data_IF_977278292383
#
_entry.id   IF_977278292383
#
_cell.length_a   1.000
_cell.length_b   1.000
_cell.length_c   1.000
_cell.angle_alpha   90.00
_cell.angle_beta   90.00
_cell.angle_gamma   90.00
#
_symmetry.space_group_name_H-M   'P 1'
#
loop_
_entity.id
_entity.type
_entity.pdbx_description
1 polymer ?
#
# COMPACT_ATOMS: atom_id res chain seq x y z
N UNK A 1 24.00 -43.15 -37.38
CA UNK A 1 24.05 -42.01 -38.27
C UNK A 1 22.92 -41.24 -37.53
N UNK A 2 23.65 -39.99 -37.23
CA UNK A 2 22.86 -38.42 -37.11
C UNK A 2 21.68 -38.66 -35.93
N UNK A 3 21.84 -38.16 -34.58
CA UNK A 3 21.01 -37.61 -33.92
C UNK A 3 19.52 -36.88 -33.69
N UNK A 4 18.73 -36.81 -33.88
CA UNK A 4 17.56 -36.05 -33.76
C UNK A 4 17.51 -35.43 -32.34
N UNK A 5 17.79 -33.65 -32.85
CA UNK A 5 17.51 -32.75 -32.46
C UNK A 5 16.72 -32.51 -31.52
N UNK A 6 16.19 -32.41 -29.94
CA UNK A 6 15.59 -31.37 -29.52
C UNK A 6 16.30 -30.49 -28.91
N UNK A 7 16.11 -29.56 -30.11
CA UNK A 7 15.85 -27.96 -29.69
C UNK A 7 14.38 -27.00 -30.20
N UNK A 8 13.54 -26.98 -29.04
CA UNK A 8 12.25 -26.46 -29.58
C UNK A 8 11.71 -26.16 -28.05
N UNK A 9 12.49 -25.60 -26.48
CA UNK A 9 12.02 -25.18 -25.52
C UNK A 9 12.72 -23.54 -25.08
N UNK A 10 12.02 -22.44 -24.80
CA UNK A 10 12.35 -21.58 -23.78
C UNK A 10 12.78 -20.28 -24.73
N UNK A 11 12.13 -19.73 -25.25
CA UNK A 11 11.90 -18.25 -25.47
C UNK A 11 10.89 -17.70 -24.34
N UNK A 12 10.00 -18.69 -24.56
CA UNK A 12 8.34 -17.91 -23.80
C UNK A 12 8.24 -17.41 -21.91
N UNK A 13 9.24 -17.49 -21.94
CA UNK A 13 9.21 -18.09 -19.89
C UNK A 13 9.71 -16.50 -19.87
N UNK A 14 10.63 -15.38 -19.75
CA UNK A 14 11.34 -14.24 -18.96
C UNK A 14 10.53 -12.86 -19.62
N UNK A 15 9.70 -12.42 -20.82
CA UNK A 15 8.85 -11.48 -21.20
C UNK A 15 7.55 -11.90 -20.34
N UNK A 16 7.38 -13.20 -20.38
CA UNK A 16 5.95 -13.49 -19.49
C UNK A 16 5.90 -13.26 -17.68
N UNK A 17 7.22 -13.52 -16.98
CA UNK A 17 7.81 -13.70 -15.76
C UNK A 17 7.29 -11.89 -15.46
N UNK A 18 7.95 -11.29 -16.17
CA UNK A 18 8.16 -9.87 -15.88
C UNK A 18 7.01 -9.78 -16.05
N UNK A 19 6.47 -9.28 -17.03
CA UNK A 19 5.05 -8.56 -17.30
C UNK A 19 3.84 -9.16 -16.38
N UNK A 20 3.55 -10.76 -16.29
CA UNK A 20 2.78 -10.96 -15.20
C UNK A 20 3.58 -10.56 -13.26
N UNK A 21 4.53 -10.54 -13.31
CA UNK A 21 4.79 -9.96 -12.12
C UNK A 21 4.45 -8.49 -11.78
N UNK A 22 4.72 -7.42 -12.94
CA UNK A 22 3.99 -5.88 -13.27
C UNK A 22 2.65 -6.32 -12.72
N UNK A 23 2.11 -6.75 -13.44
CA UNK A 23 0.29 -7.08 -13.70
C UNK A 23 0.06 -7.35 -12.28
N UNK A 24 0.38 -8.46 -11.58
CA UNK A 24 0.48 -8.61 -10.19
C UNK A 24 0.70 -6.83 -8.71
N UNK A 25 1.49 -6.25 -8.78
CA UNK A 25 1.93 -5.37 -8.44
C UNK A 25 1.57 -4.32 -8.69
N UNK A 26 0.65 -4.16 -10.07
CA UNK A 26 -0.35 -2.72 -10.00
C UNK A 26 -1.73 -3.74 -9.74
N UNK A 27 -2.05 -4.69 -9.75
CA UNK A 27 -3.54 -5.33 -8.99
C UNK A 27 -3.07 -5.04 -7.50
N UNK A 28 -2.19 -5.39 -6.50
CA UNK A 28 -2.08 -5.27 -5.77
C UNK A 28 -1.86 -3.93 -5.12
N UNK A 29 -1.20 -3.04 -5.69
CA UNK A 29 -1.36 -1.30 -5.45
C UNK A 29 -2.81 -1.17 -5.35
N UNK A 30 -3.49 -0.96 -6.66
CA UNK A 30 -5.11 -0.85 -6.92
C UNK A 30 -5.83 -1.39 -5.42
N UNK A 31 -6.20 -2.58 -5.39
CA UNK A 31 -6.97 -2.71 -5.07
C UNK A 31 -6.61 -2.63 -3.04
N UNK A 32 -5.03 -2.62 -2.88
CA UNK A 32 -4.59 -1.91 -1.27
C UNK A 32 -5.10 -0.88 -1.78
N UNK A 33 -5.29 0.14 -2.20
CA UNK A 33 -5.68 1.86 -2.77
C UNK A 33 -7.52 2.10 -2.32
N UNK A 34 -8.10 0.65 -3.43
CA UNK A 34 -9.36 0.62 -3.41
C UNK A 34 -10.06 0.41 -1.89
N UNK A 35 -9.47 -0.60 -1.27
CA UNK A 35 -9.86 -0.54 0.25
C UNK A 35 -9.82 0.26 1.14
N UNK A 36 -8.24 1.02 1.12
CA UNK A 36 -8.27 2.15 2.11
C UNK A 36 -8.73 3.41 2.06
N UNK A 37 -9.83 3.26 0.44
CA UNK A 37 -10.75 4.72 0.23
C UNK A 37 -12.38 3.91 0.57
N UNK A 38 -12.10 2.54 0.61
CA UNK A 38 -13.48 2.37 1.39
C UNK A 38 -13.52 2.21 2.76
N UNK A 39 -12.95 1.63 3.04
CA UNK A 39 -12.52 1.61 4.80
C UNK A 39 -12.47 3.30 5.04
N UNK A 40 -11.79 4.08 4.64
CA UNK A 40 -11.71 5.56 5.10
C UNK A 40 -13.26 6.35 4.87
N UNK A 41 -13.89 5.57 3.53
CA UNK A 41 -14.81 6.50 3.39
C UNK A 41 -15.93 6.14 3.93
N UNK A 42 -16.00 4.59 4.60
CA UNK A 42 -16.82 3.86 5.61
C UNK A 42 -17.25 4.43 7.00
N UNK A 43 -16.23 5.41 7.45
CA UNK A 43 -16.27 5.93 8.69
C UNK A 43 -16.51 7.49 8.42
N UNK A 44 -15.73 8.01 7.41
CA UNK A 44 -16.04 9.39 7.27
C UNK A 44 -17.68 9.90 6.25
N UNK A 45 -18.21 8.90 5.81
CA UNK A 45 -19.58 9.16 5.40
C UNK A 45 -20.85 9.60 6.37
N UNK A 46 -20.69 8.50 7.44
CA UNK A 46 -21.50 9.12 8.52
C UNK A 46 -21.42 10.10 9.64
N UNK A 47 -19.71 10.86 9.74
CA UNK A 47 -20.00 11.92 9.86
C UNK A 47 -20.20 13.27 9.52
N UNK A 48 -20.47 12.88 7.58
CA UNK A 48 -21.44 13.83 6.48
C UNK A 48 -23.07 13.67 6.90
N UNK A 49 -23.50 12.68 7.52
CA UNK A 49 -24.88 12.73 7.21
C UNK A 49 -25.28 11.41 6.49
N UNK A 50 -24.14 10.58 5.45
CA UNK A 50 -24.53 9.50 4.75
C UNK A 50 -24.41 8.38 5.42
N UNK A 51 -25.14 7.20 4.88
CA UNK A 51 -25.22 5.92 5.71
C UNK A 51 -23.79 5.30 5.05
N UNK A 52 -22.90 4.47 6.15
CA UNK A 52 -21.87 4.14 6.03
C UNK A 52 -21.58 3.04 4.99
N UNK A 53 -20.69 2.67 4.13
CA UNK A 53 -20.58 1.79 3.61
C UNK A 53 -20.44 0.27 3.38
N UNK A 54 -19.91 -0.04 4.90
CA UNK A 54 -19.95 -1.05 5.92
C UNK A 54 -19.67 -0.77 6.98
N UNK A 55 -20.40 -1.39 7.77
CA UNK A 55 -20.22 -1.44 9.33
C UNK A 55 -18.81 -1.13 9.54
N UNK A 56 -18.48 -0.23 10.61
CA UNK A 56 -17.13 0.01 11.51
C UNK A 56 -16.58 -1.20 12.59
N UNK A 57 -16.22 -1.82 12.20
CA UNK A 57 -15.61 -3.60 12.78
C UNK A 57 -15.21 -3.10 13.88
N UNK A 58 -16.32 -2.97 15.14
CA UNK A 58 -15.63 -2.88 16.45
C UNK A 58 -14.99 -4.49 17.05
N UNK A 59 -14.39 -4.53 17.66
CA UNK A 59 -13.53 -5.60 18.30
C UNK A 59 -14.77 -6.80 19.26
N UNK A 60 -14.57 -7.64 18.71
CA UNK A 60 -15.05 -8.86 19.44
C UNK A 60 -14.99 -9.15 20.46
N UNK A 61 -13.31 -9.28 21.46
CA UNK A 61 -13.06 -9.28 22.47
C UNK A 61 -12.98 -7.65 23.20
N UNK A 62 -12.72 -8.02 23.98
CA UNK A 62 -12.42 -6.20 25.15
C UNK A 62 -11.46 -5.80 24.54
N UNK A 63 -10.41 -6.36 24.99
CA UNK A 63 -9.11 -5.96 24.68
C UNK A 63 -9.15 -5.01 23.20
N UNK A 64 -9.95 -5.52 22.01
CA UNK A 64 -9.86 -5.30 20.45
C UNK A 64 -10.97 -3.74 20.68
N UNK A 65 -12.14 -3.81 21.31
CA UNK A 65 -12.95 -2.88 21.41
C UNK A 65 -12.42 -1.80 22.48
N UNK A 66 -12.07 -1.98 23.77
CA UNK A 66 -11.12 -0.78 24.21
C UNK A 66 -9.99 0.06 22.81
N UNK A 67 -9.52 -0.79 22.57
CA UNK A 67 -8.16 0.10 21.52
C UNK A 67 -9.21 0.96 20.47
N UNK A 68 -9.88 0.47 19.61
CA UNK A 68 -11.15 0.93 18.89
C UNK A 68 -12.10 2.18 19.27
N UNK A 69 -12.52 1.71 20.40
CA UNK A 69 -13.34 3.09 21.12
C UNK A 69 -12.60 4.06 21.93
N UNK A 70 -11.56 3.83 23.00
CA UNK A 70 -10.89 4.82 22.94
C UNK A 70 -10.44 5.49 21.46
N UNK A 71 -9.77 4.77 20.67
CA UNK A 71 -9.56 5.82 19.18
C UNK A 71 -10.42 6.43 18.73
N UNK A 72 -11.30 6.32 18.85
CA UNK A 72 -12.64 6.96 18.26
C UNK A 72 -12.99 8.17 19.78
N UNK A 73 -13.32 7.74 20.70
CA UNK A 73 -13.43 8.98 21.92
C UNK A 73 -12.10 10.08 21.74
N UNK A 74 -10.64 9.69 21.37
CA UNK A 74 -9.83 10.66 21.06
C UNK A 74 -9.71 11.45 19.92
N UNK A 75 -10.74 11.19 19.10
CA UNK A 75 -10.92 11.27 17.82
C UNK A 75 -9.52 11.15 16.84
N UNK A 76 -9.05 10.60 17.27
CA UNK A 76 -8.02 9.93 16.34
C UNK A 76 -7.96 8.79 15.31
N UNK A 77 -9.23 8.43 15.76
CA UNK A 77 -9.50 7.45 14.37
C UNK A 77 -10.42 8.10 12.93
N UNK A 78 -10.65 9.26 13.40
CA UNK A 78 -11.26 10.36 12.48
C UNK A 78 -9.93 10.95 11.52
N UNK A 79 -8.84 11.15 11.88
CA UNK A 79 -7.03 10.77 11.51
C UNK A 79 -6.92 10.14 10.81
N UNK A 80 -6.79 8.62 11.32
CA UNK A 80 -6.89 7.48 10.47
C UNK A 80 -7.41 7.37 9.29
N UNK A 81 -8.56 7.50 9.68
CA UNK A 81 -9.36 6.55 8.22
C UNK A 81 -9.40 8.10 7.09
N UNK A 82 -9.09 9.54 7.79
CA UNK A 82 -8.93 10.24 6.83
C UNK A 82 -7.43 10.14 5.91
N UNK A 83 -6.68 9.65 6.60
CA UNK A 83 -5.50 9.66 5.87
C UNK A 83 -5.47 8.24 5.16
N UNK A 84 -6.36 7.04 5.65
CA UNK A 84 -6.16 6.17 4.90
C UNK A 84 -7.35 6.29 3.47
N UNK A 85 -8.04 7.10 3.22
CA UNK A 85 -8.72 7.97 2.14
C UNK A 85 -7.68 8.51 1.03
N UNK A 86 -6.72 9.32 1.70
CA UNK A 86 -5.72 10.15 1.25
C UNK A 86 -4.45 9.47 0.69
N UNK A 87 -4.34 8.12 1.02
CA UNK A 87 -3.18 7.28 0.56
C UNK A 87 -3.95 6.10 -0.24
N UNK A 88 -5.30 5.75 -0.42
CA UNK A 88 -6.24 5.11 -1.14
C UNK A 88 -6.07 5.91 -2.60
N UNK A 89 -6.05 6.74 -2.67
CA UNK A 89 -6.43 7.60 -3.77
C UNK A 89 -4.99 8.27 -4.23
N UNK A 90 -4.09 8.37 -3.70
CA UNK A 90 -2.78 8.24 -3.74
C UNK A 90 -2.27 7.09 -4.43
N UNK A 91 -2.64 5.74 -4.17
CA UNK A 91 -2.59 4.19 -4.56
C UNK A 91 -3.21 4.23 -5.86
N UNK A 92 -4.44 4.45 -6.36
CA UNK A 92 -5.39 4.28 -7.50
C UNK A 92 -4.75 5.37 -8.47
N UNK A 93 -4.53 6.58 -8.18
CA UNK A 93 -4.06 7.38 -9.26
C UNK A 93 -2.51 6.95 -9.43
N UNK A 94 -1.97 6.26 -8.43
CA UNK A 94 -0.14 6.59 -8.81
C UNK A 94 0.25 7.55 -8.49
N UNK A 95 0.01 8.81 -7.31
CA UNK A 95 0.45 9.44 -7.31
C UNK A 95 0.78 9.58 -5.65
N UNK A 96 2.39 9.82 -5.66
CA UNK A 96 3.10 9.54 -4.49
C UNK A 96 2.93 8.10 -4.35
N UNK A 97 3.47 7.31 -4.53
CA UNK A 97 3.04 5.50 -4.01
C UNK A 97 4.06 5.58 -3.56
N UNK A 98 5.85 5.94 -3.05
CA UNK A 98 6.21 5.34 -2.28
C UNK A 98 6.08 5.92 -0.79
N UNK A 99 5.56 7.24 -0.74
CA UNK A 99 5.31 8.22 0.23
C UNK A 99 3.66 7.82 0.54
N UNK A 100 2.82 6.90 -0.34
CA UNK A 100 1.29 7.22 0.41
C UNK A 100 1.54 5.60 1.09
N UNK A 101 2.89 4.29 0.66
CA UNK A 101 2.77 3.11 1.06
C UNK A 101 3.41 2.97 2.16
N UNK A 102 4.59 4.08 2.77
CA UNK A 102 5.25 4.33 4.02
C UNK A 102 4.52 4.54 4.89
N UNK A 103 3.46 5.68 4.54
CA UNK A 103 2.39 6.03 5.52
C UNK A 103 1.22 4.98 6.03
N UNK A 104 0.76 4.51 4.86
CA UNK A 104 -0.11 3.53 5.12
C UNK A 104 0.59 1.86 6.01
N UNK A 105 1.70 2.12 6.00
CA UNK A 105 2.16 0.81 6.71
C UNK A 105 2.07 1.04 7.84
N UNK A 106 1.97 1.59 8.73
CA UNK A 106 1.74 1.77 10.52
C UNK A 106 0.50 2.03 10.89
N UNK A 107 -0.36 2.18 10.00
CA UNK A 107 -2.06 1.78 10.46
C UNK A 107 -2.39 0.22 9.46
N UNK A 108 -1.92 -0.07 8.57
CA UNK A 108 -1.95 -1.42 8.35
C UNK A 108 -1.45 -2.52 8.99
N UNK A 109 -0.74 -2.02 10.06
CA UNK A 109 -0.14 -2.86 10.94
C UNK A 109 -0.50 -2.78 12.21
N UNK A 110 -1.55 -1.81 12.75
CA UNK A 110 -2.40 -1.48 13.51
C UNK A 110 -3.71 -2.59 13.23
N UNK A 111 -4.33 -2.59 11.84
CA UNK A 111 -5.73 -3.37 11.83
C UNK A 111 -5.17 -4.60 11.84
N UNK A 112 -3.94 -5.30 11.32
CA UNK A 112 -3.58 -6.41 11.53
C UNK A 112 -3.45 -7.11 13.11
N UNK A 113 -2.93 -5.79 14.04
CA UNK A 113 -2.56 -6.11 15.40
C UNK A 113 -3.65 -6.56 16.34
N UNK A 114 -4.91 -5.59 15.51
CA UNK A 114 -5.89 -5.26 16.09
C UNK A 114 -6.96 -6.73 15.72
N UNK A 115 -6.77 -7.17 14.21
CA UNK A 115 -7.59 -8.51 14.09
C UNK A 115 -7.05 -10.04 14.02
N UNK A 116 -5.81 -9.86 14.75
CA UNK A 116 -4.99 -11.77 14.66
C UNK A 116 -4.91 -11.21 16.13
N UNK A 117 -3.79 -10.39 16.68
CA UNK A 117 -3.33 -10.37 17.75
C UNK A 117 -4.59 -9.80 19.19
N UNK A 118 -5.31 -9.35 18.96
CA UNK A 118 -6.49 -8.64 19.96
C UNK A 118 -7.51 -9.77 20.04
N UNK A 119 -7.89 -9.97 19.07
CA UNK A 119 -8.88 -11.04 18.84
C UNK A 119 -8.71 -12.40 18.97
N UNK A 120 -7.51 -12.73 18.84
CA UNK A 120 -6.90 -13.77 18.82
C UNK A 120 -6.88 -15.01 17.75
N UNK A 121 -7.46 -14.25 16.63
CA UNK A 121 -7.56 -14.73 15.54
C UNK A 121 -6.84 -15.16 14.43
N UNK A 122 -5.60 -16.21 15.27
CA UNK A 122 -4.52 -17.09 14.54
C UNK A 122 -5.03 -17.95 13.40
N UNK A 123 -5.93 -18.34 13.29
CA UNK A 123 -6.36 -19.03 12.28
C UNK A 123 -6.53 -18.14 10.76
N UNK A 124 -6.53 -17.17 10.77
CA UNK A 124 -6.42 -16.03 9.82
C UNK A 124 -5.50 -15.65 9.43
N UNK A 125 -4.48 -15.82 9.75
CA UNK A 125 -2.87 -15.27 9.02
C UNK A 125 -2.96 -15.74 7.82
N UNK A 126 -3.33 -17.08 7.64
CA UNK A 126 -3.37 -17.32 5.99
C UNK A 126 -4.44 -17.04 5.16
N UNK A 127 -5.36 -16.13 5.81
CA UNK A 127 -6.95 -16.46 5.05
C UNK A 127 -6.47 -15.32 4.27
N UNK A 128 -8.06 -14.60 3.43
CA UNK A 128 -7.90 -13.80 2.56
C UNK A 128 -8.62 -12.83 3.03
N UNK A 129 -8.38 -12.64 4.45
CA UNK A 129 -8.98 -11.90 5.53
C UNK A 129 -8.23 -10.15 5.04
N UNK A 130 -8.84 -9.37 5.07
CA UNK A 130 -8.41 -8.12 4.40
C UNK A 130 -7.87 -7.92 5.30
N UNK A 131 -8.05 -7.49 6.49
CA UNK A 131 -6.99 -6.72 7.42
C UNK A 131 -5.67 -7.42 7.89
N UNK A 132 -5.18 -8.70 7.32
CA UNK A 132 -4.32 -9.11 7.40
C UNK A 132 -3.73 -9.11 5.79
N UNK A 133 -4.32 -8.89 4.47
CA UNK A 133 -4.16 -9.08 3.77
C UNK A 133 -3.21 -7.19 3.15
N UNK A 134 -3.94 -6.53 3.82
CA UNK A 134 -3.56 -5.38 3.58
C UNK A 134 -1.94 -5.03 3.89
N UNK A 135 -1.70 -5.68 4.86
CA UNK A 135 -0.49 -5.89 5.93
C UNK A 135 0.57 -6.51 4.66
N UNK A 136 0.34 -7.70 4.11
CA UNK A 136 0.96 -7.93 3.11
C UNK A 136 1.04 -7.61 1.86
N UNK A 137 -0.10 -7.37 1.23
CA UNK A 137 0.13 -6.00 0.03
C UNK A 137 0.96 -4.60 0.33
N UNK A 138 0.86 -4.19 1.28
CA UNK A 138 1.45 -3.04 1.69
C UNK A 138 3.10 -3.26 1.82
N UNK A 139 3.73 -4.24 2.55
CA UNK A 139 4.94 -5.19 2.91
C UNK A 139 5.36 -5.16 1.40
N UNK A 140 4.87 -6.03 0.69
CA UNK A 140 4.98 -6.64 -1.07
C UNK A 140 5.63 -5.29 -1.66
N UNK A 141 4.28 -4.41 -1.77
CA UNK A 141 4.50 -3.50 -2.24
C UNK A 141 5.64 -2.07 -2.13
N UNK A 142 6.00 -2.17 -0.87
CA UNK A 142 7.22 -1.62 -0.21
C UNK A 142 8.41 -2.28 -0.91
N UNK A 143 8.80 -3.58 -0.56
CA UNK A 143 9.64 -4.42 -1.18
C UNK A 143 9.75 -4.08 -2.65
N UNK A 144 8.80 -3.73 -3.13
CA UNK A 144 8.75 -3.70 -4.73
C UNK A 144 9.64 -2.12 -4.91
N UNK A 145 9.26 -0.97 -3.74
CA UNK A 145 9.78 0.18 -4.31
C UNK A 145 10.54 0.69 -3.28
N UNK A 146 11.64 -0.78 -2.48
CA UNK A 146 13.05 -0.62 -2.30
C UNK A 146 13.78 0.39 -2.52
N UNK A 147 14.34 0.61 -4.16
CA UNK A 147 15.28 1.12 -4.40
C UNK A 147 14.50 3.18 -3.80
N UNK A 148 13.40 3.37 -3.71
CA UNK A 148 13.25 4.53 -3.52
C UNK A 148 13.38 4.80 -1.90
N UNK A 149 13.44 4.08 -0.84
CA UNK A 149 13.51 3.58 0.58
C UNK A 149 15.12 3.50 0.68
N UNK A 150 15.81 3.01 0.18
CA UNK A 150 17.51 3.17 0.65
C UNK A 150 17.67 3.88 0.42
N UNK A 151 17.67 5.22 0.04
CA UNK A 151 18.43 6.37 0.72
C UNK A 151 17.87 7.34 2.00
N UNK A 152 16.78 6.73 2.58
CA UNK A 152 17.00 6.55 3.96
C UNK A 152 16.85 6.06 4.76
N UNK A 153 17.78 4.92 4.52
CA UNK A 153 18.44 4.07 5.58
C UNK A 153 19.61 4.41 5.93
N UNK A 154 20.13 5.69 5.20
CA UNK A 154 21.60 5.75 5.76
C UNK A 154 21.78 6.61 6.63
N UNK A 155 22.74 5.67 7.63
CA UNK A 155 22.73 6.24 9.63
C UNK A 155 23.19 7.63 9.27
N UNK A 156 23.64 8.56 8.51
CA UNK A 156 24.25 9.59 8.71
C UNK A 156 23.99 10.04 7.28
N UNK A 157 22.86 11.18 6.99
CA UNK A 157 21.92 11.52 6.34
C UNK A 157 22.72 13.21 6.38
N UNK A 158 23.06 13.48 5.73
CA UNK A 158 23.25 15.62 5.96
C UNK A 158 21.58 15.86 6.15
N UNK A 159 21.48 16.97 6.61
CA UNK A 159 20.51 17.86 6.44
C UNK A 159 19.91 18.32 5.52
N UNK A 160 19.14 18.94 4.74
CA UNK A 160 18.49 19.37 3.82
C UNK A 160 19.06 20.87 3.58
N UNK A 161 19.66 21.64 3.04
CA UNK A 161 19.66 22.99 2.77
C UNK A 161 18.52 23.89 2.35
N UNK A 162 18.31 24.53 2.34
CA UNK A 162 17.17 25.89 2.13
C UNK A 162 17.18 25.92 0.16
N UNK A 163 18.19 25.14 0.01
CA UNK A 163 18.69 25.52 -1.42
C UNK A 163 17.97 24.31 -2.46
N UNK A 164 17.96 22.76 -1.59
CA UNK A 164 17.08 22.12 -2.12
C UNK A 164 15.92 22.04 -2.73
N UNK A 165 15.32 22.79 -1.85
CA UNK A 165 13.73 23.30 -2.73
C UNK A 165 14.06 23.73 -4.02
N UNK A 166 15.14 24.15 -4.57
CA UNK A 166 15.07 24.03 -5.73
C UNK A 166 15.10 23.23 -6.64
N UNK A 167 15.10 21.60 -5.93
CA UNK A 167 14.98 20.68 -6.75
C UNK A 167 13.92 19.91 -6.87
N UNK A 168 12.50 20.35 -6.03
CA UNK A 168 11.09 20.24 -6.72
C UNK A 168 10.75 20.30 -7.90
N UNK A 169 11.11 21.70 -8.19
CA UNK A 169 10.45 21.43 -10.04
C UNK A 169 11.34 20.46 -10.71
N UNK A 170 12.27 19.90 -10.66
CA UNK A 170 12.91 18.82 -11.58
C UNK A 170 12.37 17.43 -11.49
N UNK A 171 11.66 17.40 -10.21
CA UNK A 171 11.25 15.84 -9.91
C UNK A 171 10.19 15.76 -10.50
N UNK A 172 9.18 17.13 -10.62
CA UNK A 172 7.74 16.86 -11.32
C UNK A 172 8.12 16.94 -12.72
N UNK A 173 9.58 17.47 -13.54
CA UNK A 173 9.66 17.57 -14.79
C UNK A 173 9.86 15.99 -15.84
N UNK A 174 10.45 15.46 -14.86
CA UNK A 174 11.17 14.04 -15.35
C UNK A 174 10.14 13.05 -16.24
N UNK A 175 9.25 13.43 -15.54
CA UNK A 175 7.53 12.69 -16.58
C UNK A 175 7.59 12.86 -18.11
N UNK A 176 7.94 14.11 -18.07
CA UNK A 176 8.13 14.17 -19.72
C UNK A 176 9.26 13.21 -20.50
N UNK A 177 10.17 13.24 -19.91
CA UNK A 177 11.40 12.81 -20.25
C UNK A 177 11.72 11.10 -21.03
N UNK A 178 10.86 10.46 -19.81
CA UNK A 178 10.75 8.93 -19.93
C UNK A 178 9.73 8.87 -21.05
N UNK A 179 8.58 9.60 -21.52
CA UNK A 179 7.42 9.54 -22.42
C UNK A 179 8.37 9.59 -23.51
N UNK A 180 9.63 10.61 -23.84
CA UNK A 180 9.92 10.69 -25.15
C UNK A 180 10.72 9.48 -25.64
N UNK A 181 11.58 8.62 -24.62
CA UNK A 181 12.66 7.35 -24.74
C UNK A 181 11.48 5.99 -25.14
N UNK A 182 10.38 6.68 -25.00
CA UNK A 182 9.59 5.13 -25.44
C UNK A 182 8.61 5.70 -26.32
N UNK A 183 9.38 6.33 -27.63
CA UNK A 183 8.44 7.30 -28.89
C UNK A 183 9.29 6.91 -29.86
N UNK A 184 10.54 6.37 -29.20
CA UNK A 184 11.81 6.17 -29.85
C UNK A 184 12.48 4.97 -30.03
#
# INVERSE_FOLDING_TARGET
MAFSNPAGLSTTNKFDIWFLGKLLLIFFRVMLGAWMIVSGASHLLPLFGFPPIFPQPLGTLHPSNVMLVSLLEVGLFDIVKTVELVVGLCLVFNIFVPLALAVALPVSYMVFHNSIVLNARYDRIFSTFMAVWCLYMNIILVLAHIRYYLPMLKMNAPMGKLEDFKLLPSIFSNSEQERSNAAD
#
